data_IF_991963384072
#
_entry.id   IF_991963384072
#
_cell.length_a   1.000
_cell.length_b   1.000
_cell.length_c   1.000
_cell.angle_alpha   90.00
_cell.angle_beta   90.00
_cell.angle_gamma   90.00
#
_symmetry.space_group_name_H-M   'P 1'
#
loop_
_entity.id
_entity.type
_entity.pdbx_description
1 polymer ?
#
# COMPACT_ATOMS: atom_id res chain seq x y z
N UNK A 1 -1.30 19.39 4.51
CA UNK A 1 -0.22 18.22 3.69
C UNK A 1 -0.21 16.66 4.08
N UNK A 2 -0.15 16.36 3.18
CA UNK A 2 -0.34 14.59 2.55
C UNK A 2 0.32 13.55 3.72
N UNK A 3 -0.41 13.11 4.92
CA UNK A 3 0.50 12.30 5.77
C UNK A 3 0.82 10.93 5.31
N UNK A 4 0.84 10.65 3.73
CA UNK A 4 1.39 9.28 3.48
C UNK A 4 2.27 9.69 2.57
N UNK A 5 2.97 8.20 2.33
CA UNK A 5 3.56 8.34 1.25
C UNK A 5 3.57 7.02 0.25
N UNK A 6 3.86 7.55 -0.95
CA UNK A 6 3.62 6.15 -1.78
C UNK A 6 4.47 5.69 -2.65
N UNK A 7 4.52 4.35 -2.23
CA UNK A 7 6.02 3.82 -2.73
C UNK A 7 5.52 2.35 -3.84
N UNK A 8 6.51 1.44 -3.44
CA UNK A 8 6.56 0.42 -4.43
C UNK A 8 7.20 -1.03 -3.97
N UNK A 9 7.43 -1.80 -3.80
CA UNK A 9 8.18 -2.80 -3.33
C UNK A 9 8.94 -3.69 -4.69
N UNK A 10 10.35 -2.95 -4.55
CA UNK A 10 11.37 -3.77 -5.83
C UNK A 10 10.73 -5.33 -6.01
N UNK A 11 11.10 -5.58 -7.16
CA UNK A 11 11.40 -7.02 -7.94
C UNK A 11 9.89 -7.50 -7.52
N UNK A 12 8.36 -6.97 -7.37
CA UNK A 12 7.29 -7.38 -7.47
C UNK A 12 6.57 -7.29 -8.86
N UNK A 13 5.48 -7.90 -9.30
CA UNK A 13 4.60 -7.97 -10.04
C UNK A 13 3.46 -8.52 -9.59
N UNK A 14 2.26 -7.42 -10.13
CA UNK A 14 0.63 -7.55 -9.47
C UNK A 14 0.06 -8.21 -11.07
N UNK A 15 -0.93 -8.68 -10.53
CA UNK A 15 -2.17 -8.92 -11.75
C UNK A 15 -2.25 -7.94 -12.69
N UNK A 16 -2.34 -6.89 -12.86
CA UNK A 16 -1.99 -5.69 -13.85
C UNK A 16 -0.38 -5.27 -14.48
N UNK A 17 0.59 -6.00 -14.05
CA UNK A 17 1.69 -6.46 -14.47
C UNK A 17 2.67 -5.18 -13.93
N UNK A 18 2.24 -4.54 -13.22
CA UNK A 18 3.35 -3.17 -12.48
C UNK A 18 3.36 -3.73 -10.66
N UNK A 19 4.48 -3.34 -10.37
CA UNK A 19 4.98 -3.19 -8.94
C UNK A 19 4.20 -3.24 -8.04
N UNK A 20 4.16 -4.13 -6.69
CA UNK A 20 3.33 -4.27 -5.35
C UNK A 20 3.34 -2.75 -5.01
N UNK A 21 1.89 -1.74 -5.34
CA UNK A 21 2.04 -0.50 -4.52
C UNK A 21 1.83 -0.49 -3.04
N UNK A 22 2.45 0.25 -2.54
CA UNK A 22 2.25 0.35 -0.58
C UNK A 22 1.89 1.75 -0.70
N UNK A 23 1.29 1.86 0.30
CA UNK A 23 0.81 3.43 1.17
C UNK A 23 1.44 2.99 2.53
N UNK A 24 2.77 4.44 2.75
CA UNK A 24 3.43 4.39 3.92
C UNK A 24 3.26 4.88 5.04
N UNK A 25 2.86 5.12 6.10
CA UNK A 25 3.08 6.18 7.11
C UNK A 25 4.03 6.86 7.87
N UNK A 26 4.19 7.62 7.58
CA UNK A 26 5.04 7.88 8.65
C UNK A 26 5.28 9.08 8.98
N UNK A 27 6.17 10.11 9.79
CA UNK A 27 6.18 10.80 10.52
C UNK A 27 6.33 12.15 9.47
N UNK A 28 7.11 11.85 8.76
CA UNK A 28 7.64 13.00 7.86
C UNK A 28 7.59 12.69 6.03
N UNK A 29 7.37 13.73 4.77
CA UNK A 29 7.57 13.02 3.82
C UNK A 29 9.22 12.48 3.73
N UNK A 30 9.57 11.47 2.49
CA UNK A 30 10.52 11.22 1.68
C UNK A 30 10.48 11.49 0.00
N UNK A 31 11.35 11.77 -0.47
CA UNK A 31 11.55 11.93 -1.52
C UNK A 31 11.85 10.71 -2.96
N UNK A 32 11.13 10.94 -3.71
CA UNK A 32 11.67 9.79 -4.93
C UNK A 32 13.06 9.23 -4.79
N UNK A 33 13.14 7.77 -4.88
CA UNK A 33 13.99 7.63 -5.25
C UNK A 33 14.88 6.75 -3.58
N UNK A 34 14.06 7.41 -2.48
CA UNK A 34 14.17 6.68 -1.26
C UNK A 34 14.08 5.69 -0.95
N UNK A 35 14.88 4.96 0.01
CA UNK A 35 14.58 3.00 0.10
C UNK A 35 14.39 3.61 1.83
N UNK A 36 13.21 2.81 2.07
CA UNK A 36 12.44 2.87 3.23
C UNK A 36 12.17 1.44 4.00
N UNK A 37 13.06 1.22 4.84
CA UNK A 37 12.49 0.00 5.54
C UNK A 37 11.35 0.28 6.47
N UNK A 38 10.05 -0.81 6.53
CA UNK A 38 8.64 -0.45 6.93
C UNK A 38 8.46 -1.94 6.86
N UNK A 39 7.30 -1.72 8.17
CA UNK A 39 6.72 -3.32 8.71
C UNK A 39 4.94 -2.84 8.28
N UNK A 40 4.69 -4.26 7.45
CA UNK A 40 2.79 -4.30 7.21
C UNK A 40 2.17 -4.06 8.00
N UNK A 41 1.02 -3.57 7.77
CA UNK A 41 -0.11 -3.57 8.79
C UNK A 41 -1.43 -3.66 8.07
N UNK A 42 -1.48 -4.06 6.53
CA UNK A 42 -2.92 -4.47 6.47
C UNK A 42 -2.45 -4.40 4.84
N UNK A 43 -3.29 -5.00 4.23
CA UNK A 43 -3.50 -5.33 2.70
C UNK A 43 -5.19 -4.66 2.81
N UNK A 44 -5.67 -3.87 1.54
CA UNK A 44 -6.45 -4.39 1.10
C UNK A 44 -7.19 -4.58 -0.45
N UNK A 45 -7.82 -5.67 -0.31
CA UNK A 45 -7.75 -6.25 -1.80
C UNK A 45 -8.81 -5.79 -2.57
N UNK A 46 -8.27 -5.34 -3.92
CA UNK A 46 -9.22 -4.67 -5.04
C UNK A 46 -8.97 -5.23 -5.83
N UNK A 47 -10.11 -4.85 -6.85
CA UNK A 47 -10.26 -5.17 -8.47
C UNK A 47 -10.51 -3.90 -9.03
N UNK A 48 -9.66 -3.47 -10.22
CA UNK A 48 -9.57 -2.46 -10.93
C UNK A 48 -10.00 -3.05 -12.33
N UNK A 49 -11.27 -2.08 -12.75
CA UNK A 49 -11.31 -1.82 -14.40
C UNK A 49 -10.90 -0.43 -15.06
N UNK A 50 -9.77 -0.83 -16.20
CA UNK A 50 -9.29 0.10 -16.73
C UNK A 50 -9.38 -0.47 -18.39
N UNK A 51 -10.75 0.83 -19.16
CA UNK A 51 -10.22 0.83 -20.55
C UNK A 51 -10.82 -0.83 -20.89
N UNK A 52 -11.98 -1.42 -19.68
CA UNK A 52 -12.89 -2.25 -20.38
C UNK A 52 -12.40 -3.83 -19.64
N UNK A 53 -10.81 -3.38 -19.06
CA UNK A 53 -10.14 -4.64 -18.75
C UNK A 53 -9.97 -5.26 -16.68
N UNK A 54 -10.64 -5.64 -16.42
CA UNK A 54 -10.14 -5.66 -14.69
C UNK A 54 -9.13 -6.75 -14.98
N UNK A 55 -8.79 -6.22 -13.86
CA UNK A 55 -7.14 -6.88 -12.95
C UNK A 55 -7.59 -6.84 -11.68
N UNK A 56 -6.78 -7.52 -11.09
CA UNK A 56 -6.43 -7.18 -9.60
C UNK A 56 -5.58 -6.48 -9.19
N UNK A 57 -5.67 -6.05 -7.92
CA UNK A 57 -4.60 -4.37 -7.88
C UNK A 57 -4.96 -4.31 -5.99
N UNK A 58 -4.45 -5.27 -6.08
CA UNK A 58 -4.02 -5.13 -4.12
C UNK A 58 -3.40 -4.08 -3.66
N UNK A 59 -3.36 -3.28 -2.56
CA UNK A 59 -3.13 -2.29 -1.79
C UNK A 59 -2.63 -2.62 -0.86
N UNK A 60 -0.76 -2.65 -0.63
CA UNK A 60 -0.22 -2.43 1.33
C UNK A 60 -0.55 -1.28 1.78
N UNK A 61 -0.85 -1.29 3.02
CA UNK A 61 -0.13 -0.59 4.42
C UNK A 61 0.63 -0.47 4.98
N UNK A 62 1.70 -0.06 4.76
CA UNK A 62 2.95 -0.01 5.89
C UNK A 62 3.23 1.05 6.66
N UNK A 63 3.84 1.29 7.56
CA UNK A 63 4.67 1.86 8.66
C UNK A 63 6.18 1.76 8.37
N UNK A 64 6.33 3.16 8.33
CA UNK A 64 7.95 3.36 8.67
C UNK A 64 8.78 2.90 9.79
N UNK A 65 9.49 1.83 9.94
CA UNK A 65 10.66 1.40 10.70
C UNK A 65 10.84 2.73 11.61
N UNK A 66 11.23 3.78 11.05
CA UNK A 66 11.74 4.70 11.88
C UNK A 66 10.45 6.05 12.02
N UNK A 67 9.51 5.58 11.97
CA UNK A 67 8.65 7.01 12.51
C UNK A 67 8.54 6.87 14.00
N UNK A 68 8.21 7.23 14.46
CA UNK A 68 7.87 7.67 16.26
C UNK A 68 6.54 7.82 16.43
N UNK A 69 5.35 8.53 15.65
CA UNK A 69 4.88 9.00 15.86
C UNK A 69 3.57 7.23 15.58
N UNK A 70 4.06 6.53 14.71
CA UNK A 70 3.68 5.58 14.46
C UNK A 70 4.22 4.01 15.26
N UNK A 71 4.94 4.26 16.46
CA UNK A 71 6.25 3.24 16.89
C UNK A 71 5.08 2.39 17.25
N UNK A 72 4.26 2.79 17.57
CA UNK A 72 2.99 2.07 18.23
C UNK A 72 2.52 0.76 17.41
N UNK A 73 1.82 1.01 16.38
CA UNK A 73 1.13 0.64 15.20
C UNK A 73 1.63 -0.55 14.39
N UNK A 74 1.12 -1.50 14.64
CA UNK A 74 1.89 -3.05 14.34
C UNK A 74 0.90 -3.84 13.66
N UNK A 75 -0.66 -3.45 13.93
CA UNK A 75 -1.96 -4.27 13.54
C UNK A 75 -2.53 -3.05 12.76
N UNK A 76 -3.72 -3.45 11.86
CA UNK A 76 -4.96 -2.85 12.00
C UNK A 76 -5.70 -1.88 12.97
N UNK A 77 -5.55 -3.07 13.85
CA UNK A 77 -6.43 -2.60 15.07
C UNK A 77 -6.14 -1.39 16.12
N UNK A 78 -4.58 -1.52 15.69
CA UNK A 78 -4.04 0.21 16.45
C UNK A 78 -4.15 1.36 15.80
N UNK A 79 -4.99 0.96 14.55
CA UNK A 79 -5.18 2.39 13.52
C UNK A 79 -6.56 3.04 14.28
N UNK A 80 -6.85 3.94 13.90
CA UNK A 80 -7.85 4.44 14.41
C UNK A 80 -9.17 4.37 12.75
N UNK A 81 -10.28 3.61 12.69
CA UNK A 81 -10.87 3.04 12.18
C UNK A 81 -11.71 4.64 11.11
N UNK A 82 -11.42 6.04 11.20
CA UNK A 82 -11.18 7.12 10.50
C UNK A 82 -10.17 7.42 9.98
N UNK A 83 -9.11 6.97 10.07
CA UNK A 83 -8.07 7.18 9.33
C UNK A 83 -8.22 6.12 8.42
N UNK A 84 -8.15 5.02 8.81
CA UNK A 84 -8.51 3.74 7.93
C UNK A 84 -9.32 4.11 6.59
N UNK A 85 -10.39 4.85 6.72
CA UNK A 85 -10.92 5.06 6.01
C UNK A 85 -10.79 6.42 5.24
N UNK A 86 -10.26 7.31 5.89
CA UNK A 86 -9.58 8.25 5.13
C UNK A 86 -8.64 7.52 3.68
N UNK A 87 -7.64 6.75 4.37
CA UNK A 87 -6.97 5.59 3.28
C UNK A 87 -7.42 4.97 2.44
N UNK A 88 -8.76 4.61 2.51
CA UNK A 88 -9.49 3.73 1.70
C UNK A 88 -9.95 4.96 0.52
N UNK A 89 -10.96 6.17 1.12
CA UNK A 89 -11.23 6.92 0.10
C UNK A 89 -9.98 7.67 -0.81
N UNK A 90 -9.47 8.03 -0.25
CA UNK A 90 -8.04 8.27 -1.00
C UNK A 90 -7.72 7.28 -2.14
N UNK A 91 -7.34 6.12 -2.04
CA UNK A 91 -7.28 5.08 -3.14
C UNK A 91 -9.00 5.21 -4.00
N UNK A 92 -9.34 5.21 -3.53
CA UNK A 92 -10.83 4.73 -4.80
C UNK A 92 -11.14 6.31 -5.21
N UNK A 93 -10.54 7.28 -4.83
CA UNK A 93 -10.53 8.61 -5.14
C UNK A 93 -9.39 8.70 -6.53
N UNK A 94 -8.27 8.76 -6.17
CA UNK A 94 -6.97 9.04 -6.50
C UNK A 94 -6.92 8.26 -8.01
N UNK A 95 -7.72 6.62 -8.26
CA UNK A 95 -7.74 6.01 -9.35
C UNK A 95 -9.14 6.80 -10.20
N UNK A 96 -10.24 7.70 -9.70
CA UNK A 96 -11.02 7.69 -10.30
C UNK A 96 -10.67 8.68 -11.10
N UNK A 97 -9.50 9.62 -10.55
CA UNK A 97 -9.11 10.89 -11.34
C UNK A 97 -8.21 10.36 -12.19
N UNK A 98 -7.73 8.93 -12.55
CA UNK A 98 -6.92 8.35 -13.81
C UNK A 98 -7.88 7.66 -14.30
N UNK A 99 -9.76 8.02 -13.97
CA UNK A 99 -10.55 6.93 -15.31
C UNK A 99 -10.34 5.61 -15.13
N UNK A 100 -9.92 5.00 -13.92
CA UNK A 100 -10.07 3.76 -13.51
C UNK A 100 -10.83 3.43 -12.06
N UNK A 101 -11.83 2.47 -12.38
CA UNK A 101 -12.63 1.84 -11.41
C UNK A 101 -11.70 0.73 -10.35
N UNK A 102 -11.99 1.36 -9.28
CA UNK A 102 -11.36 0.74 -7.97
C UNK A 102 -12.63 0.41 -7.41
N UNK A 103 -12.61 -0.85 -6.96
CA UNK A 103 -13.22 -1.34 -5.94
C UNK A 103 -12.93 -2.39 -5.10
N UNK A 104 -12.82 -1.57 -3.66
CA UNK A 104 -12.21 -2.22 -2.47
C UNK A 104 -13.16 -4.01 -2.32
N UNK A 105 -12.58 -4.71 -2.41
CA UNK A 105 -13.24 -6.54 -2.35
C UNK A 105 -12.98 -7.06 -1.08
N UNK A 106 -11.86 -6.52 -0.07
CA UNK A 106 -11.16 -7.20 0.73
C UNK A 106 -10.68 -6.74 1.75
N UNK A 107 -10.39 -6.60 2.98
CA UNK A 107 -9.55 -6.11 3.89
C UNK A 107 -9.14 -6.80 4.88
N UNK A 108 -7.75 -7.18 4.82
CA UNK A 108 -6.92 -8.10 5.95
C UNK A 108 -5.86 -7.62 6.44
N UNK A 109 -5.65 -8.33 6.99
CA UNK A 109 -3.80 -7.57 8.36
C UNK A 109 -2.82 -7.75 7.80
N UNK A 110 -1.92 -7.84 8.80
CA UNK A 110 -0.28 -8.43 8.72
C UNK A 110 0.12 -9.14 8.18
N UNK A 111 -0.65 -10.45 8.59
CA UNK A 111 -0.29 -11.97 7.82
C UNK A 111 -0.90 -12.05 6.73
N UNK A 112 -1.50 -11.31 6.46
CA UNK A 112 -2.43 -11.92 4.92
C UNK A 112 -1.70 -10.52 3.92
N UNK A 113 -1.11 -9.56 4.29
CA UNK A 113 -0.38 -8.22 3.57
C UNK A 113 0.70 -8.71 3.51
N UNK A 114 1.71 -9.64 4.35
CA UNK A 114 3.00 -10.63 4.42
C UNK A 114 2.67 -11.45 3.14
N UNK A 115 1.66 -12.21 2.95
CA UNK A 115 1.44 -13.32 2.18
C UNK A 115 1.31 -12.66 0.84
N UNK A 116 0.40 -11.57 0.84
CA UNK A 116 0.30 -11.07 -0.79
C UNK A 116 1.67 -10.56 -1.23
N UNK A 117 2.55 -10.00 -0.42
CA UNK A 117 4.08 -9.54 -0.49
C UNK A 117 4.99 -10.64 -1.28
N UNK A 118 4.54 -11.72 -0.11
CA UNK A 118 5.38 -12.78 -0.90
C UNK A 118 5.21 -13.33 -2.42
N UNK A 119 3.83 -13.79 -2.15
CA UNK A 119 3.35 -14.21 -3.74
C UNK A 119 3.86 -13.50 -4.91
N UNK A 120 3.70 -11.60 -4.96
CA UNK A 120 4.26 -10.70 -5.65
C UNK A 120 5.67 -10.83 -6.09
N UNK A 121 6.69 -11.27 -4.83
CA UNK A 121 8.05 -11.42 -5.01
C UNK A 121 8.59 -12.22 -6.45
N UNK A 122 9.71 -11.33 -6.80
CA UNK A 122 10.42 -11.93 -7.78
C UNK A 122 11.88 -12.52 -7.27
N UNK A 123 12.15 -11.87 -5.90
CA UNK A 123 13.31 -11.69 -5.32
C UNK A 123 13.28 -11.49 -3.61
N UNK A 124 13.51 -12.00 -3.00
CA UNK A 124 13.48 -11.64 -1.47
C UNK A 124 13.87 -10.63 -1.07
N UNK A 125 12.45 -9.43 -0.58
CA UNK A 125 12.95 -8.05 -0.20
C UNK A 125 12.18 -7.55 0.58
N UNK A 126 13.02 -6.86 1.89
CA UNK A 126 11.91 -6.36 2.65
C UNK A 126 11.87 -4.39 2.76
N UNK A 127 12.47 -3.92 1.84
CA UNK A 127 12.48 -2.66 1.64
C UNK A 127 11.51 -2.24 0.31
N UNK A 128 10.65 -1.18 0.43
CA UNK A 128 9.83 -0.55 -0.22
C UNK A 128 10.80 0.97 -0.63
N UNK A 129 10.49 1.46 -1.85
CA UNK A 129 10.55 2.53 -2.86
C UNK A 129 9.92 3.16 -2.99
N UNK A 130 10.67 4.68 -2.91
CA UNK A 130 9.52 5.87 -2.85
C UNK A 130 8.76 5.76 -4.34
N UNK A 131 7.79 6.10 -5.01
CA UNK A 131 7.76 6.03 -6.29
C UNK A 131 8.03 7.72 -7.00
N UNK A 132 8.82 8.15 -7.54
CA UNK A 132 8.79 8.93 -7.86
C UNK A 132 7.51 9.96 -8.57
#
# INVERSE_FOLDING_TARGET
MFPYDFGFFPHTRTGDGDPLDVLILSDESTFPGCQIDCRLIRVIKAEQIEQGKQSRNDRLIAVAEASVFYSGVRELSNLEPVVLKQIEDFFVNYQKERNIEFEIVGREGSQSAAKVLQTARRKPRRTCQERA
#
